data_IF_150759098896
#
_entry.id   IF_150759098896
#
_cell.length_a   1.000
_cell.length_b   1.000
_cell.length_c   1.000
_cell.angle_alpha   90.00
_cell.angle_beta   90.00
_cell.angle_gamma   90.00
#
_symmetry.space_group_name_H-M   'P 1'
#
loop_
_entity.id
_entity.type
_entity.pdbx_description
1 polymer ?
#
# COMPACT_ATOMS: atom_id res chain seq x y z
N UNK A 1 3.95 3.81 -12.30
CA UNK A 1 4.66 3.79 -13.20
C UNK A 1 4.80 2.59 -14.04
N UNK A 2 4.61 2.00 -14.99
CA UNK A 2 4.28 0.53 -15.50
C UNK A 2 5.91 0.27 -15.89
N UNK A 3 6.52 -0.82 -15.80
CA UNK A 3 8.09 -1.56 -15.97
C UNK A 3 7.96 -2.31 -16.99
N UNK A 4 8.33 -1.77 -17.98
CA UNK A 4 8.05 -3.70 -19.24
C UNK A 4 9.51 -3.36 -19.48
N UNK A 5 9.72 -5.02 -19.27
CA UNK A 5 11.15 -5.13 -20.14
C UNK A 5 10.96 -6.57 -21.32
N UNK A 6 11.65 -6.27 -22.38
CA UNK A 6 11.70 -7.23 -23.57
C UNK A 6 12.73 -8.25 -22.76
N UNK A 7 13.56 -8.31 -21.73
CA UNK A 7 14.50 -9.40 -20.94
C UNK A 7 13.07 -10.33 -20.88
N UNK A 8 12.84 -11.14 -21.05
CA UNK A 8 11.99 -12.46 -20.48
C UNK A 8 12.82 -13.13 -18.62
N UNK A 9 13.82 -12.83 -18.36
CA UNK A 9 14.68 -13.17 -17.60
C UNK A 9 14.60 -12.19 -15.97
N UNK A 10 14.18 -11.11 -16.36
CA UNK A 10 13.60 -9.77 -15.68
C UNK A 10 12.18 -9.98 -15.20
N UNK A 11 11.22 -10.76 -16.23
CA UNK A 11 9.91 -10.74 -15.61
C UNK A 11 9.58 -10.93 -14.13
N UNK A 12 10.07 -12.09 -13.53
CA UNK A 12 9.85 -12.54 -12.37
C UNK A 12 9.86 -11.68 -11.71
N UNK A 13 11.31 -10.58 -11.43
CA UNK A 13 11.37 -9.37 -10.76
C UNK A 13 10.64 -8.48 -10.61
N UNK A 14 10.16 -8.27 -12.29
CA UNK A 14 9.06 -7.12 -11.99
C UNK A 14 8.10 -7.73 -11.66
N UNK A 15 7.05 -9.15 -11.85
CA UNK A 15 5.95 -8.94 -10.99
C UNK A 15 6.43 -8.72 -9.16
N UNK A 16 7.27 -10.01 -8.83
CA UNK A 16 7.28 -9.54 -7.67
C UNK A 16 7.28 -8.12 -6.82
N UNK A 17 7.89 -6.81 -8.00
CA UNK A 17 8.14 -5.71 -7.35
C UNK A 17 6.62 -4.86 -7.61
N UNK A 18 5.67 -5.89 -8.58
CA UNK A 18 4.28 -5.14 -8.40
C UNK A 18 3.56 -5.46 -7.45
N UNK A 19 4.03 -7.26 -6.93
CA UNK A 19 2.91 -7.29 -6.00
C UNK A 19 3.27 -6.33 -4.47
N UNK A 20 4.75 -6.49 -4.68
CA UNK A 20 5.09 -5.66 -3.61
C UNK A 20 4.41 -4.24 -3.11
N UNK A 21 4.56 -3.17 -4.68
CA UNK A 21 4.04 -2.10 -4.06
C UNK A 21 2.59 -2.11 -4.19
N UNK A 22 1.67 -3.53 -4.52
CA UNK A 22 0.39 -3.02 -4.12
C UNK A 22 0.29 -3.96 -3.00
N UNK A 23 0.93 -4.49 -2.21
CA UNK A 23 1.27 -4.77 -0.35
C UNK A 23 1.38 -3.52 0.10
N UNK A 24 2.71 -2.70 -0.30
CA UNK A 24 2.85 -1.76 0.55
C UNK A 24 1.81 -0.34 0.40
N UNK A 25 1.24 -0.22 -0.45
CA UNK A 25 -0.17 0.64 -0.98
C UNK A 25 -1.39 0.43 -0.09
N UNK A 26 -1.44 -1.06 0.15
CA UNK A 26 -2.42 -1.69 0.87
C UNK A 26 -2.14 -1.67 2.51
N UNK A 27 -1.03 -1.62 2.78
CA UNK A 27 -0.34 -1.09 4.33
C UNK A 27 -0.84 -0.01 4.37
N UNK A 28 -0.11 0.71 4.22
CA UNK A 28 -0.28 2.41 4.49
C UNK A 28 -1.77 2.71 3.76
N UNK A 29 -2.84 2.68 2.92
CA UNK A 29 -4.00 3.19 3.67
C UNK A 29 -4.63 2.68 4.55
N UNK A 30 -4.18 1.16 5.20
CA UNK A 30 -4.90 0.93 6.20
C UNK A 30 -4.11 1.54 7.11
N UNK A 31 -2.66 1.73 7.60
CA UNK A 31 -2.65 2.66 8.91
C UNK A 31 -2.97 3.93 8.62
N UNK A 32 -2.88 4.54 7.62
CA UNK A 32 -3.99 6.26 7.66
C UNK A 32 -5.21 5.97 8.05
N UNK A 33 -6.00 4.93 7.52
CA UNK A 33 -7.23 5.01 7.53
C UNK A 33 -7.53 4.64 9.28
N UNK A 34 -6.88 3.23 9.65
CA UNK A 34 -7.03 3.56 10.84
C UNK A 34 -6.68 4.69 12.06
N UNK A 35 -5.29 5.09 11.38
CA UNK A 35 -4.63 6.50 12.42
C UNK A 35 -6.15 7.25 12.47
N UNK A 36 -7.07 7.32 11.32
CA UNK A 36 -7.79 8.80 11.19
C UNK A 36 -9.37 8.21 11.71
N UNK A 37 -9.24 6.91 11.70
CA UNK A 37 -10.37 6.38 12.51
C UNK A 37 -10.38 6.88 14.17
N UNK A 38 -9.38 6.49 14.65
CA UNK A 38 -8.87 6.33 16.31
C UNK A 38 -8.81 7.81 16.33
N UNK A 39 -8.24 9.02 15.84
CA UNK A 39 -8.73 10.57 16.27
C UNK A 39 -9.93 10.48 15.96
N UNK A 40 -10.82 10.10 14.75
CA UNK A 40 -12.23 10.66 14.83
C UNK A 40 -13.03 9.85 16.59
N UNK A 41 -12.85 8.45 16.37
CA UNK A 41 -13.14 7.93 18.00
C UNK A 41 -12.76 8.99 19.30
N UNK A 42 -11.49 9.23 19.21
CA UNK A 42 -11.06 10.29 20.15
C UNK A 42 -12.04 11.08 20.39
N UNK A 43 -12.17 12.06 19.65
CA UNK A 43 -12.62 13.44 18.91
C UNK A 43 -14.20 12.98 19.91
N UNK A 44 -14.72 12.15 19.35
CA UNK A 44 -16.49 11.60 19.61
C UNK A 44 -16.43 10.94 21.30
N UNK A 45 -15.22 10.76 22.19
CA UNK A 45 -15.45 10.19 23.63
C UNK A 45 -15.01 11.30 24.07
N UNK A 46 -14.44 12.38 23.52
CA UNK A 46 -14.22 13.44 24.36
C UNK A 46 -15.33 14.85 24.58
N UNK A 47 -16.35 14.30 23.80
CA UNK A 47 -18.21 15.34 23.82
C UNK A 47 -18.87 14.60 24.36
#
# INVERSE_FOLDING_TARGET
MTTVSNDPSLWPLISDYQEFNYFEVACLTAVVYDWGAHDTDAYRENY
#
